data_IF_455847515784
#
_entry.id   IF_455847515784
#
_cell.length_a   1.000
_cell.length_b   1.000
_cell.length_c   1.000
_cell.angle_alpha   90.00
_cell.angle_beta   90.00
_cell.angle_gamma   90.00
#
_symmetry.space_group_name_H-M   'P 1'
#
loop_
_entity.id
_entity.type
_entity.pdbx_description
1 polymer ?
#
# COMPACT_ATOMS: atom_id res chain seq x y z
N UNK A 1 2.07 -19.96 -22.65
CA UNK A 1 2.09 -18.38 -22.56
C UNK A 1 3.37 -18.17 -23.15
N UNK A 2 3.75 -17.18 -23.68
CA UNK A 2 4.92 -16.46 -24.36
C UNK A 2 4.47 -14.85 -24.51
N UNK A 3 4.96 -14.04 -23.61
CA UNK A 3 4.66 -12.64 -23.83
C UNK A 3 5.87 -11.91 -24.39
N UNK A 4 5.97 -10.83 -25.94
CA UNK A 4 6.83 -9.76 -25.66
C UNK A 4 6.58 -8.47 -25.28
N UNK A 5 7.01 -7.98 -24.53
CA UNK A 5 6.77 -6.43 -24.39
C UNK A 5 8.40 -5.44 -24.82
N UNK A 6 7.91 -4.74 -25.90
CA UNK A 6 8.51 -3.67 -26.77
C UNK A 6 9.28 -2.56 -25.83
N UNK A 7 10.54 -2.14 -25.92
CA UNK A 7 11.44 -0.96 -25.13
C UNK A 7 10.50 -0.19 -24.72
N UNK A 8 9.61 0.32 -25.70
CA UNK A 8 8.85 1.16 -25.18
C UNK A 8 8.04 1.44 -23.97
N UNK A 9 7.69 0.37 -23.33
CA UNK A 9 7.05 0.13 -22.03
C UNK A 9 7.29 -0.74 -21.20
N UNK A 10 8.62 -1.11 -21.43
CA UNK A 10 9.62 -1.92 -20.66
C UNK A 10 10.42 -1.24 -19.15
N UNK A 11 9.99 0.46 -19.42
CA UNK A 11 10.55 0.59 -17.99
C UNK A 11 9.43 0.83 -17.09
N UNK A 12 7.95 1.36 -17.67
CA UNK A 12 7.07 0.99 -16.76
C UNK A 12 6.71 -0.20 -16.38
N UNK A 13 6.50 -1.37 -16.93
CA UNK A 13 6.27 -2.84 -16.51
C UNK A 13 7.24 -3.04 -15.48
N UNK A 14 8.89 -2.64 -15.92
CA UNK A 14 9.81 -2.46 -14.52
C UNK A 14 9.35 -2.05 -13.34
N UNK A 15 8.94 -0.50 -13.34
CA UNK A 15 8.74 -0.21 -12.18
C UNK A 15 7.70 -0.52 -11.51
N UNK A 16 6.59 -0.64 -12.36
CA UNK A 16 5.06 -1.46 -11.75
C UNK A 16 5.65 -3.04 -10.56
N UNK A 17 6.94 -4.09 -11.64
CA UNK A 17 7.29 -5.08 -10.46
C UNK A 17 8.44 -4.80 -9.62
N UNK A 18 8.77 -3.40 -9.28
CA UNK A 18 9.26 -2.61 -8.04
C UNK A 18 8.74 -2.46 -7.35
N UNK A 19 7.42 -1.82 -7.83
CA UNK A 19 6.43 -1.58 -6.98
C UNK A 19 5.64 -2.51 -5.84
N UNK A 20 5.18 -3.39 -7.14
CA UNK A 20 4.62 -5.09 -6.16
C UNK A 20 5.61 -5.43 -4.81
N UNK A 21 7.05 -5.56 -5.61
CA UNK A 21 8.16 -6.51 -4.65
C UNK A 21 8.28 -5.22 -3.42
N UNK A 22 7.73 -4.14 -3.56
CA UNK A 22 8.02 -3.77 -1.76
C UNK A 22 6.41 -3.46 -1.12
N UNK A 23 5.12 -4.23 -1.39
CA UNK A 23 4.50 -4.50 -1.20
C UNK A 23 4.70 -6.46 -0.60
N UNK A 24 4.43 -7.21 -1.29
CA UNK A 24 4.91 -8.34 -1.32
C UNK A 24 6.28 -9.45 -1.97
N UNK A 25 6.28 -10.65 -0.73
CA UNK A 25 7.64 -11.45 -1.09
C UNK A 25 7.45 -11.86 -2.53
N UNK A 26 6.52 -12.24 -2.66
CA UNK A 26 5.63 -13.17 -4.17
C UNK A 26 4.92 -12.36 -4.78
N UNK A 27 4.82 -12.60 -5.98
CA UNK A 27 3.97 -12.19 -7.21
C UNK A 27 3.41 -13.39 -7.60
N UNK A 28 1.61 -13.51 -7.24
CA UNK A 28 1.00 -13.80 -8.71
C UNK A 28 1.06 -13.54 -9.99
N UNK A 29 1.24 -14.07 -11.14
CA UNK A 29 0.96 -13.70 -12.47
C UNK A 29 -0.08 -14.27 -12.91
N UNK A 30 -0.75 -13.34 -13.51
CA UNK A 30 -2.09 -14.24 -13.99
C UNK A 30 -2.21 -13.46 -15.72
N UNK A 31 -1.69 -14.39 -16.77
CA UNK A 31 -2.17 -13.88 -18.13
C UNK A 31 -3.49 -14.38 -18.49
N UNK A 32 -4.43 -13.63 -19.52
CA UNK A 32 -5.73 -14.30 -19.35
C UNK A 32 -6.11 -12.97 -20.67
N UNK A 33 -6.70 -13.53 -21.87
CA UNK A 33 -7.44 -12.69 -22.82
C UNK A 33 -6.40 -11.37 -23.20
N UNK A 34 -5.91 -9.91 -22.94
CA UNK A 34 -5.58 -9.01 -23.80
C UNK A 34 -4.87 -8.61 -22.86
N UNK A 35 -4.33 -9.58 -21.41
CA UNK A 35 -3.94 -8.39 -20.41
C UNK A 35 -3.12 -9.35 -19.44
N UNK A 36 -1.84 -8.97 -18.60
CA UNK A 36 -1.19 -9.12 -17.96
C UNK A 36 -1.17 -8.86 -15.87
N UNK A 37 -1.88 -9.68 -15.78
CA UNK A 37 -2.23 -9.06 -14.17
C UNK A 37 -1.32 -9.17 -13.20
N UNK A 38 -0.09 -8.83 -12.36
CA UNK A 38 0.53 -9.46 -11.48
C UNK A 38 0.60 -8.52 -10.28
N UNK A 39 0.02 -9.42 -9.48
CA UNK A 39 -0.53 -9.26 -7.62
C UNK A 39 0.86 -9.13 -7.23
N UNK A 40 0.46 -8.56 -5.83
CA UNK A 40 1.08 -8.68 -4.62
C UNK A 40 0.36 -8.89 -3.21
N UNK A 41 0.64 -9.71 -2.08
CA UNK A 41 -0.22 -9.57 -1.09
C UNK A 41 1.09 -9.72 0.36
N UNK A 42 0.71 -8.85 1.07
CA UNK A 42 1.95 -8.82 2.20
C UNK A 42 1.74 -9.70 2.98
N UNK A 43 2.75 -10.00 3.69
CA UNK A 43 2.75 -11.24 4.44
C UNK A 43 1.77 -11.16 6.02
N UNK A 44 0.97 -9.67 6.37
CA UNK A 44 0.27 -9.65 7.28
C UNK A 44 -1.38 -9.76 6.53
N UNK A 45 -1.45 -10.47 5.43
CA UNK A 45 -2.67 -10.12 4.35
C UNK A 45 -3.59 -9.05 4.58
N UNK A 46 -2.70 -7.84 4.96
CA UNK A 46 -3.70 -6.60 5.09
C UNK A 46 -3.48 -5.52 4.12
N UNK A 47 -2.69 -5.79 3.08
CA UNK A 47 -2.56 -4.73 1.75
C UNK A 47 -1.95 -5.64 0.64
N UNK A 48 -3.42 -5.46 -0.52
CA UNK A 48 -3.27 -6.32 -1.41
C UNK A 48 -2.98 -5.32 -2.40
N UNK A 49 -1.86 -5.41 -3.75
CA UNK A 49 -1.92 -4.68 -4.87
C UNK A 49 -2.06 -5.30 -6.44
N UNK A 50 -2.38 -5.01 -7.46
CA UNK A 50 -2.67 -5.40 -8.61
C UNK A 50 -2.37 -4.63 -9.56
N UNK A 51 -1.66 -4.73 -10.39
CA UNK A 51 -1.06 -4.34 -11.47
C UNK A 51 -1.80 -4.98 -12.99
N UNK A 52 -2.45 -4.14 -13.73
CA UNK A 52 -3.12 -4.76 -15.08
C UNK A 52 -1.65 -4.07 -16.05
N UNK A 53 -1.67 -5.04 -16.70
CA UNK A 53 -0.97 -4.46 -18.17
C UNK A 53 -0.76 -4.83 -19.29
N UNK A 54 -1.19 -4.33 -20.62
CA UNK A 54 -1.78 -4.96 -21.63
C UNK A 54 -0.90 -4.24 -22.77
N UNK A 55 0.32 -3.63 -22.71
CA UNK A 55 1.05 -3.28 -23.88
C UNK A 55 2.08 -4.37 -24.73
N UNK A 56 1.38 -5.41 -25.19
CA UNK A 56 2.19 -6.22 -25.48
C UNK A 56 2.50 -6.17 -26.83
N UNK A 57 3.85 -6.43 -27.53
CA UNK A 57 4.36 -6.66 -28.66
C UNK A 57 3.75 -7.71 -29.49
N UNK A 58 3.56 -8.69 -28.69
CA UNK A 58 3.34 -10.31 -28.95
C UNK A 58 2.11 -10.78 -27.84
N UNK A 59 1.28 -11.70 -27.98
CA UNK A 59 0.98 -12.33 -26.77
C UNK A 59 0.84 -13.40 -27.34
N UNK A 60 1.58 -15.39 -27.29
CA UNK A 60 0.98 -16.35 -27.55
C UNK A 60 1.06 -17.16 -26.69
N UNK A 61 0.14 -18.57 -27.04
CA UNK A 61 -0.54 -19.64 -26.14
C UNK A 61 -1.75 -19.11 -25.23
N UNK A 62 -1.70 -20.45 -24.60
CA UNK A 62 -2.95 -20.24 -23.30
C UNK A 62 -3.04 -19.26 -22.53
N UNK A 63 -4.09 -19.13 -21.80
CA UNK A 63 -3.69 -18.38 -20.59
C UNK A 63 -2.96 -18.93 -19.39
N UNK A 64 -2.53 -18.37 -18.26
CA UNK A 64 -1.74 -18.81 -17.59
C UNK A 64 -1.60 -18.11 -16.10
N UNK A 65 -1.43 -19.27 -14.89
CA UNK A 65 -1.52 -18.38 -13.99
C UNK A 65 -0.26 -18.73 -13.13
N UNK A 66 0.49 -17.96 -12.44
CA UNK A 66 1.51 -18.90 -11.10
C UNK A 66 2.00 -18.03 -10.34
N UNK A 67 3.10 -18.54 -9.27
CA UNK A 67 2.88 -17.37 -8.17
C UNK A 67 4.88 -17.72 -8.51
N UNK A 68 6.02 -16.44 -8.24
CA UNK A 68 7.72 -16.83 -8.01
C UNK A 68 7.50 -15.54 -7.27
N UNK A 69 9.00 -15.44 -6.67
CA UNK A 69 9.90 -14.59 -5.75
C UNK A 69 9.94 -12.97 -6.58
N UNK A 70 9.68 -12.43 -5.91
CA UNK A 70 9.31 -10.84 -6.17
C UNK A 70 11.32 -10.47 -6.12
N UNK A 71 12.13 -10.76 -5.26
CA UNK A 71 13.26 -10.11 -5.46
C UNK A 71 14.03 -11.14 -6.62
N UNK A 72 13.90 -11.89 -6.75
CA UNK A 72 14.53 -12.53 -8.58
C UNK A 72 14.17 -11.46 -9.25
N UNK A 73 12.86 -11.59 -9.88
CA UNK A 73 12.11 -11.09 -10.56
C UNK A 73 12.61 -8.80 -10.67
N UNK A 74 12.51 -8.48 -9.58
CA UNK A 74 13.19 -7.17 -9.43
C UNK A 74 14.90 -7.03 -9.90
N UNK A 75 14.83 -7.89 -9.22
CA UNK A 75 16.75 -8.42 -9.97
C UNK A 75 17.46 -8.09 -10.87
N UNK A 76 16.66 -9.15 -12.25
CA UNK A 76 16.63 -8.96 -13.17
C UNK A 76 16.40 -8.09 -13.92
N UNK A 77 15.34 -6.98 -13.68
CA UNK A 77 14.75 -5.94 -14.46
C UNK A 77 15.78 -4.74 -13.85
N UNK A 78 16.84 -4.67 -12.95
CA UNK A 78 17.37 -3.65 -12.64
C UNK A 78 18.51 -2.86 -13.44
N UNK A 79 18.48 -3.61 -14.67
CA UNK A 79 19.32 -2.82 -15.87
C UNK A 79 18.54 -3.10 -17.30
N UNK A 80 18.29 -2.46 -17.66
CA UNK A 80 16.97 -2.43 -19.09
C UNK A 80 17.57 -1.27 -20.00
N UNK A 81 19.04 -0.64 -19.54
CA UNK A 81 19.22 0.42 -20.71
C UNK A 81 19.65 0.09 -21.87
N UNK A 82 19.99 -1.19 -22.41
CA UNK A 82 20.01 -1.50 -23.57
C UNK A 82 19.30 -2.93 -24.29
N UNK A 83 18.27 -3.09 -23.47
CA UNK A 83 17.20 -3.98 -23.51
C UNK A 83 15.83 -3.09 -24.73
N UNK A 84 15.86 -4.05 -25.80
CA UNK A 84 14.98 -3.66 -27.09
C UNK A 84 13.79 -4.45 -27.10
N UNK A 85 13.72 -5.60 -26.01
CA UNK A 85 12.21 -6.79 -25.85
C UNK A 85 12.62 -7.25 -24.26
N UNK A 86 11.83 -7.68 -23.87
CA UNK A 86 11.96 -8.45 -22.99
C UNK A 86 10.53 -9.64 -23.17
N UNK A 87 10.85 -10.40 -23.46
CA UNK A 87 10.09 -12.13 -23.68
C UNK A 87 9.60 -12.69 -21.74
N UNK A 88 8.92 -12.96 -21.73
CA UNK A 88 8.19 -14.05 -20.71
C UNK A 88 7.71 -14.80 -21.05
N UNK A 89 8.30 -16.22 -20.84
CA UNK A 89 7.89 -17.48 -21.51
C UNK A 89 7.70 -19.05 -20.66
N UNK A 90 6.83 -19.53 -20.24
CA UNK A 90 6.84 -21.01 -19.85
C UNK A 90 8.29 -21.87 -20.67
N UNK A 91 9.23 -22.11 -20.11
CA UNK A 91 9.81 -22.82 -20.28
C UNK A 91 9.60 -24.57 -20.42
N UNK A 92 9.26 -25.71 -20.49
CA UNK A 92 8.41 -26.64 -20.70
C UNK A 92 9.65 -27.75 -21.42
N UNK A 93 10.68 -27.31 -20.67
CA UNK A 93 11.84 -28.61 -20.90
C UNK A 93 11.31 -30.04 -20.38
N UNK A 94 11.96 -30.62 -20.78
CA UNK A 94 11.94 -32.23 -20.25
C UNK A 94 12.41 -32.64 -18.76
N UNK A 95 12.87 -31.18 -18.14
CA UNK A 95 13.25 -31.28 -16.53
C UNK A 95 11.78 -31.89 -15.59
N UNK A 96 12.63 -32.01 -13.96
CA UNK A 96 11.66 -32.27 -13.29
C UNK A 96 10.85 -30.84 -12.72
N UNK A 97 11.13 -29.80 -13.27
CA UNK A 97 10.33 -28.45 -12.66
C UNK A 97 10.24 -27.23 -14.07
N UNK A 98 8.53 -26.62 -14.06
CA UNK A 98 8.38 -25.98 -15.33
C UNK A 98 9.16 -24.85 -14.43
N UNK A 99 9.51 -23.83 -15.30
CA UNK A 99 10.06 -22.22 -14.81
C UNK A 99 9.71 -21.24 -15.89
N UNK A 100 9.72 -20.09 -15.63
CA UNK A 100 8.93 -18.79 -16.11
C UNK A 100 10.43 -18.10 -16.25
N UNK A 101 10.59 -17.69 -17.20
CA UNK A 101 11.51 -17.22 -17.98
C UNK A 101 11.37 -16.21 -18.15
N UNK A 102 12.22 -15.23 -17.83
CA UNK A 102 12.43 -13.88 -18.16
C UNK A 102 13.90 -13.56 -19.54
N UNK A 103 13.38 -13.49 -20.51
CA UNK A 103 14.65 -13.37 -21.70
C UNK A 103 14.87 -11.86 -21.78
N UNK A 104 15.96 -11.23 -21.60
CA UNK A 104 16.16 -9.50 -22.06
C UNK A 104 16.93 -9.71 -23.21
N UNK A 105 16.16 -9.52 -24.31
CA UNK A 105 16.65 -9.11 -25.65
C UNK A 105 17.45 -7.59 -25.69
N UNK A 106 18.59 -7.75 -26.26
CA UNK A 106 19.49 -6.21 -26.10
C UNK A 106 19.79 -5.81 -27.88
N UNK A 107 20.53 -4.64 -28.22
CA UNK A 107 20.68 -3.83 -29.37
C UNK A 107 21.73 -4.72 -29.99
N UNK A 108 22.32 -5.27 -30.15
CA UNK A 108 23.65 -6.26 -30.46
C UNK A 108 23.61 -7.79 -30.23
N UNK A 109 22.51 -8.26 -30.13
CA UNK A 109 21.95 -9.83 -30.03
C UNK A 109 22.52 -10.36 -28.82
N UNK A 110 23.14 -9.63 -27.97
CA UNK A 110 22.96 -9.65 -26.18
C UNK A 110 21.55 -10.58 -25.62
N UNK A 111 21.78 -11.58 -25.34
CA UNK A 111 20.45 -11.94 -24.59
C UNK A 111 20.68 -12.81 -23.09
N UNK A 112 20.26 -12.50 -22.21
CA UNK A 112 19.99 -12.36 -20.88
C UNK A 112 18.67 -13.82 -20.40
N UNK A 113 18.75 -14.42 -20.29
CA UNK A 113 17.92 -15.62 -19.40
C UNK A 113 17.64 -15.10 -18.54
N UNK A 114 17.17 -15.65 -17.44
CA UNK A 114 15.98 -15.29 -16.21
C UNK A 114 15.60 -16.58 -15.95
N UNK A 115 15.70 -17.74 -15.75
CA UNK A 115 14.84 -19.23 -15.46
C UNK A 115 14.23 -18.70 -13.49
N UNK A 116 13.09 -18.50 -13.70
CA UNK A 116 12.54 -18.55 -12.34
C UNK A 116 11.49 -19.52 -12.01
N UNK A 117 11.68 -20.24 -10.77
CA UNK A 117 11.14 -21.60 -10.18
C UNK A 117 9.63 -20.81 -10.14
N UNK A 118 8.96 -21.59 -10.66
CA UNK A 118 7.21 -21.36 -10.36
C UNK A 118 6.81 -22.05 -8.58
N UNK A 119 6.20 -21.22 -7.96
CA UNK A 119 6.01 -21.46 -6.57
C UNK A 119 4.62 -22.20 -6.70
N UNK A 120 4.14 -22.82 -5.14
CA UNK A 120 2.74 -23.30 -5.19
C UNK A 120 1.84 -22.42 -4.18
N UNK A 121 2.02 -21.01 -4.11
CA UNK A 121 1.36 -20.24 -3.98
C UNK A 121 -0.30 -19.85 -4.67
N UNK A 122 -1.08 -19.32 -3.36
CA UNK A 122 -2.56 -19.03 -3.87
C UNK A 122 -2.64 -17.86 -5.05
N UNK A 123 -3.57 -17.84 -5.74
CA UNK A 123 -3.31 -16.86 -6.57
C UNK A 123 -4.92 -15.77 -6.11
N UNK A 124 -4.63 -14.50 -5.31
CA UNK A 124 -5.70 -13.80 -4.72
C UNK A 124 -6.18 -12.94 -5.64
N UNK A 125 -7.20 -12.31 -5.88
CA UNK A 125 -7.64 -11.22 -6.09
C UNK A 125 -8.73 -11.03 -5.00
N UNK A 126 -7.86 -9.55 -4.47
CA UNK A 126 -8.85 -8.60 -3.62
C UNK A 126 -10.35 -7.86 -4.39
N UNK A 127 -10.83 -7.44 -3.86
CA UNK A 127 -12.39 -6.49 -4.21
C UNK A 127 -12.42 -5.54 -3.65
N UNK A 128 -13.04 -4.53 -3.74
CA UNK A 128 -13.21 -2.75 -3.43
C UNK A 128 -14.49 -3.14 -3.33
N UNK A 129 -15.46 -2.69 -2.65
CA UNK A 129 -16.92 -2.35 -3.04
C UNK A 129 -17.13 -1.01 -3.15
N UNK A 130 -17.24 -0.58 -4.24
CA UNK A 130 -17.64 0.96 -4.65
C UNK A 130 -18.85 1.51 -4.12
N UNK A 131 -19.85 1.25 -4.03
CA UNK A 131 -21.14 1.00 -3.48
C UNK A 131 -21.22 2.01 -2.36
N UNK A 132 -21.34 3.60 -2.39
CA UNK A 132 -21.43 4.59 -0.98
C UNK A 132 -20.18 4.61 -0.45
N UNK A 133 -19.16 4.45 -1.52
CA UNK A 133 -17.88 5.52 -1.38
C UNK A 133 -17.60 6.37 -1.50
N UNK A 134 -16.75 7.37 -0.43
CA UNK A 134 -16.37 8.63 -0.52
C UNK A 134 -15.39 8.37 -1.37
N UNK A 135 -15.16 9.32 -2.43
CA UNK A 135 -14.13 9.22 -3.20
C UNK A 135 -12.93 10.57 -3.53
N UNK A 136 -11.92 10.12 -3.07
CA UNK A 136 -10.81 11.69 -3.39
C UNK A 136 -9.72 11.86 -4.56
N UNK A 137 -9.54 12.29 -5.58
CA UNK A 137 -8.57 12.27 -6.69
C UNK A 137 -7.86 13.68 -6.78
N UNK A 138 -6.80 13.15 -6.68
CA UNK A 138 -5.44 13.74 -6.52
C UNK A 138 -4.27 13.57 -7.31
N UNK A 139 -3.05 14.50 -7.60
CA UNK A 139 -1.67 14.06 -7.61
C UNK A 139 -1.15 13.55 -6.33
N UNK A 140 0.18 12.44 -6.94
CA UNK A 140 0.54 11.83 -5.86
C UNK A 140 1.42 12.52 -4.92
N UNK A 141 2.02 13.57 -5.43
CA UNK A 141 2.57 14.68 -4.61
C UNK A 141 1.89 15.30 -3.35
N UNK A 142 0.87 15.41 -3.79
CA UNK A 142 -0.08 16.31 -2.37
C UNK A 142 0.02 15.55 -1.32
N UNK A 143 0.02 13.90 -1.55
CA UNK A 143 0.64 13.48 -0.01
C UNK A 143 2.12 12.87 0.65
N UNK A 144 3.02 13.92 -0.37
CA UNK A 144 3.99 12.94 0.11
C UNK A 144 4.77 14.10 1.46
N UNK A 145 4.22 14.86 1.89
CA UNK A 145 4.69 15.91 2.76
C UNK A 145 4.60 14.81 4.69
N UNK A 146 4.12 13.71 4.72
CA UNK A 146 4.25 12.71 5.43
C UNK A 146 5.27 11.73 5.71
N UNK A 147 6.18 12.34 6.51
CA UNK A 147 7.49 11.23 6.95
C UNK A 147 7.45 10.11 7.94
N UNK A 148 8.52 9.85 8.46
CA UNK A 148 8.66 9.14 9.34
C UNK A 148 8.35 8.26 10.41
N UNK A 149 6.94 7.94 9.13
CA UNK A 149 5.47 6.82 9.81
C UNK A 149 5.81 5.81 8.55
N UNK A 150 5.13 4.79 9.60
CA UNK A 150 4.73 3.25 9.04
C UNK A 150 2.92 3.76 8.41
N UNK A 151 2.39 4.44 9.61
CA UNK A 151 0.98 4.15 10.01
C UNK A 151 0.49 5.60 9.64
N UNK A 152 -0.72 5.68 9.26
CA UNK A 152 -1.08 7.23 8.79
C UNK A 152 -2.88 7.57 9.57
N UNK A 153 -3.22 8.29 10.31
CA UNK A 153 -4.41 8.67 11.04
C UNK A 153 -5.08 9.68 10.05
N UNK A 154 -5.94 9.45 8.85
CA UNK A 154 -6.85 10.33 8.19
C UNK A 154 -7.98 10.90 9.09
N UNK A 155 -8.29 11.71 8.99
CA UNK A 155 -9.26 12.36 9.78
C UNK A 155 -10.05 13.25 8.70
N UNK A 156 -11.08 12.54 8.00
CA UNK A 156 -11.58 13.05 6.95
C UNK A 156 -13.01 13.91 7.26
N UNK A 157 -13.49 14.82 6.40
CA UNK A 157 -14.78 15.76 7.05
C UNK A 157 -15.22 16.12 5.35
N UNK A 158 -16.28 16.84 5.45
CA UNK A 158 -17.11 17.14 3.83
C UNK A 158 -16.07 17.96 3.36
N UNK A 159 -15.46 19.17 4.02
CA UNK A 159 -14.32 20.08 3.60
C UNK A 159 -12.85 19.63 3.66
N UNK A 160 -12.42 18.61 4.23
CA UNK A 160 -10.78 19.00 4.32
C UNK A 160 -10.61 17.46 4.34
N UNK A 161 -9.27 16.93 4.29
CA UNK A 161 -8.61 15.74 4.68
C UNK A 161 -7.25 16.11 5.28
N UNK A 162 -7.44 15.50 6.48
CA UNK A 162 -6.16 15.86 7.30
C UNK A 162 -5.20 14.57 7.76
N UNK A 163 -4.12 14.12 7.35
CA UNK A 163 -3.06 13.01 7.74
C UNK A 163 -2.33 13.76 9.01
N UNK A 164 -2.08 12.63 9.79
CA UNK A 164 -1.23 12.34 11.24
C UNK A 164 -0.72 11.31 10.84
N UNK A 165 0.79 11.53 11.09
CA UNK A 165 1.28 10.83 11.79
C UNK A 165 0.53 9.43 13.12
N UNK A 166 0.72 8.27 12.76
CA UNK A 166 0.03 7.34 13.74
C UNK A 166 0.90 6.44 14.65
N UNK A 167 1.39 6.62 15.66
CA UNK A 167 1.82 5.69 16.61
C UNK A 167 1.19 4.65 17.34
N UNK A 168 1.25 3.55 17.14
CA UNK A 168 0.73 2.81 17.99
C UNK A 168 1.12 2.85 19.50
N UNK A 169 0.76 3.04 20.27
CA UNK A 169 1.42 3.09 21.84
C UNK A 169 1.91 1.66 22.31
N UNK A 170 0.86 0.55 21.75
CA UNK A 170 1.56 -0.63 21.96
C UNK A 170 2.69 -1.38 21.56
N UNK A 171 3.24 -0.93 20.81
CA UNK A 171 4.05 -1.00 19.86
C UNK A 171 5.61 0.06 20.68
N UNK A 172 4.97 1.06 20.50
CA UNK A 172 6.39 1.97 21.19
C UNK A 172 6.89 1.41 22.67
N UNK A 173 5.85 0.89 23.59
CA UNK A 173 5.88 0.71 24.58
C UNK A 173 7.00 -0.75 24.48
N UNK A 174 6.46 -1.75 23.52
CA UNK A 174 7.44 -3.17 22.91
C UNK A 174 8.99 -2.58 22.61
N UNK A 175 8.97 -1.52 21.61
CA UNK A 175 10.20 -1.35 21.18
C UNK A 175 11.10 -0.22 22.31
N UNK A 176 10.28 0.39 23.54
CA UNK A 176 11.07 0.81 24.94
C UNK A 176 11.00 -0.11 25.74
N UNK A 177 11.32 -1.32 25.32
CA UNK A 177 11.57 -2.62 26.68
C UNK A 177 13.56 -2.12 27.20
N UNK A 178 13.08 -2.11 28.56
CA UNK A 178 13.94 -2.32 29.35
C UNK A 178 15.86 -1.78 29.36
N UNK A 179 15.46 -0.53 29.64
CA UNK A 179 16.97 0.02 30.04
C UNK A 179 16.76 -0.44 32.21
N UNK A 180 17.77 -1.52 31.84
CA UNK A 180 18.27 -1.55 33.83
C UNK A 180 18.25 -0.43 34.49
N UNK A 181 17.66 -0.62 35.85
CA UNK A 181 18.81 -0.41 36.59
C UNK A 181 18.53 1.25 36.98
N UNK A 182 17.82 2.57 36.41
CA UNK A 182 17.70 3.51 37.74
C UNK A 182 16.03 3.96 37.48
N UNK A 183 15.57 4.60 38.08
CA UNK A 183 14.16 4.86 38.79
C UNK A 183 14.08 6.20 38.23
N UNK A 184 14.26 6.75 36.79
CA UNK A 184 14.20 8.27 35.92
C UNK A 184 13.09 7.75 34.87
N UNK A 185 11.81 8.18 34.51
CA UNK A 185 11.02 7.83 34.08
C UNK A 185 11.79 7.96 32.79
N UNK A 186 11.45 6.39 31.47
CA UNK A 186 12.05 6.46 30.69
C UNK A 186 11.12 7.48 29.60
N UNK A 187 12.21 8.25 29.42
CA UNK A 187 11.55 9.62 27.85
C UNK A 187 11.08 8.57 26.89
N UNK A 188 9.83 8.55 26.58
CA UNK A 188 9.42 8.12 25.66
C UNK A 188 9.58 9.11 24.84
N UNK A 189 10.84 8.99 24.39
CA UNK A 189 10.86 10.14 22.77
C UNK A 189 9.95 10.09 22.37
N UNK A 190 9.54 11.90 22.22
CA UNK A 190 8.24 11.97 21.98
C UNK A 190 8.99 11.96 20.21
N UNK A 191 7.81 11.20 19.34
CA UNK A 191 7.53 10.58 18.14
C UNK A 191 7.44 11.82 17.22
N UNK A 192 8.48 12.55 16.70
CA UNK A 192 7.82 13.28 16.06
C UNK A 192 6.58 13.31 15.11
N UNK A 193 5.60 14.00 15.31
CA UNK A 193 4.56 14.21 14.92
C UNK A 193 4.61 14.94 13.88
N UNK A 194 4.09 14.16 12.44
CA UNK A 194 4.15 15.15 11.28
C UNK A 194 2.70 15.19 10.80
N UNK A 195 1.78 16.35 10.69
CA UNK A 195 0.49 16.59 10.23
C UNK A 195 0.59 17.55 9.38
N UNK A 196 -0.65 17.18 7.93
CA UNK A 196 -0.91 18.07 7.33
C UNK A 196 -2.55 18.19 6.63
N UNK A 197 -2.76 19.12 6.76
CA UNK A 197 -4.56 19.05 6.17
C UNK A 197 -4.28 19.67 4.95
N UNK A 198 -5.16 19.24 3.84
CA UNK A 198 -5.31 19.80 2.47
C UNK A 198 -7.16 19.80 2.60
N UNK A 199 -7.20 21.23 1.93
CA UNK A 199 -8.51 21.62 1.74
C UNK A 199 -9.30 20.85 0.89
N UNK A 200 -10.73 20.28 0.76
CA UNK A 200 -11.30 19.74 -0.49
C UNK A 200 -10.78 20.41 -1.90
N UNK A 201 -10.95 21.71 -1.83
CA UNK A 201 -10.58 22.62 -2.75
C UNK A 201 -8.91 22.19 -4.17
N UNK A 202 -7.89 21.55 -3.12
CA UNK A 202 -7.09 21.18 -3.52
C UNK A 202 -7.09 19.94 -4.42
N UNK A 203 -8.38 19.22 -4.62
CA UNK A 203 -8.46 17.62 -4.64
C UNK A 203 -9.30 17.88 -6.25
N UNK A 204 -8.72 17.30 -7.42
CA UNK A 204 -9.37 17.30 -8.65
C UNK A 204 -10.93 16.96 -8.14
N UNK A 205 -11.12 16.00 -7.58
CA UNK A 205 -12.02 15.28 -6.92
C UNK A 205 -12.38 15.20 -5.43
N UNK A 206 -13.94 15.83 -4.91
CA UNK A 206 -14.22 15.15 -3.27
C UNK A 206 -15.10 14.87 -3.30
N UNK A 207 -15.37 13.86 -3.58
CA UNK A 207 -17.00 13.23 -3.22
C UNK A 207 -16.58 12.59 -1.66
N UNK A 208 -17.43 12.97 -0.62
CA UNK A 208 -17.58 12.47 0.39
C UNK A 208 -18.90 12.02 0.85
N UNK A 209 -18.86 10.76 1.08
CA UNK A 209 -20.38 9.90 1.55
C UNK A 209 -20.43 9.96 2.94
N UNK A 210 -19.46 10.17 3.72
CA UNK A 210 -19.49 9.63 5.33
C UNK A 210 -20.48 11.09 6.19
N UNK A 211 -20.82 10.57 7.41
CA UNK A 211 -21.29 11.67 8.44
C UNK A 211 -20.90 12.94 8.33
N UNK A 212 -21.73 14.23 8.66
CA UNK A 212 -21.27 15.06 8.62
C UNK A 212 -20.51 15.89 9.41
N UNK A 213 -20.21 14.71 10.72
CA UNK A 213 -18.93 15.18 11.66
C UNK A 213 -17.57 14.50 11.44
N UNK A 214 -17.57 14.30 10.43
CA UNK A 214 -16.43 13.23 9.32
C UNK A 214 -15.51 11.90 9.81
N UNK A 215 -15.22 11.11 9.84
CA UNK A 215 -14.72 10.08 10.01
C UNK A 215 -13.32 9.50 9.89
N UNK A 216 -12.95 8.65 10.72
CA UNK A 216 -11.24 8.76 11.35
C UNK A 216 -10.87 6.97 10.61
N UNK A 217 -9.59 6.94 10.15
CA UNK A 217 -9.35 5.67 9.78
C UNK A 217 -7.55 5.79 10.01
N UNK A 218 -7.05 4.76 10.36
CA UNK A 218 -6.02 4.40 10.83
C UNK A 218 -5.35 3.34 9.39
N UNK A 219 -4.36 3.39 8.46
CA UNK A 219 -3.97 2.74 7.67
C UNK A 219 -2.68 2.80 7.45
N UNK A 220 -1.96 1.36 6.73
CA UNK A 220 -0.56 1.35 6.51
C UNK A 220 -0.24 2.27 5.27
N UNK A 221 1.13 2.93 5.83
CA UNK A 221 1.39 4.22 5.02
C UNK A 221 2.55 3.82 3.97
N UNK A 222 3.01 2.70 4.53
CA UNK A 222 4.38 1.96 3.76
C UNK A 222 4.24 1.28 2.56
N UNK A 223 3.07 1.01 1.93
CA UNK A 223 2.71 0.69 0.70
C UNK A 223 1.62 1.64 0.20
N UNK A 224 1.45 2.43 0.81
CA UNK A 224 1.34 3.64 -0.21
C UNK A 224 2.37 4.57 -0.65
N UNK A 225 3.36 4.93 0.32
CA UNK A 225 4.73 5.51 -0.58
C UNK A 225 5.24 4.60 -1.49
N UNK A 226 4.85 3.49 -1.63
CA UNK A 226 5.32 2.72 -2.74
C UNK A 226 4.51 3.10 -4.00
N UNK A 227 3.31 2.69 -4.14
CA UNK A 227 2.41 3.38 -4.91
C UNK A 227 3.08 4.43 -5.50
N UNK A 228 2.98 5.71 -4.70
CA UNK A 228 2.99 7.18 -5.10
C UNK A 228 4.86 7.22 -5.63
N UNK A 229 5.82 6.70 -4.90
CA UNK A 229 7.05 7.13 -6.02
C UNK A 229 6.52 5.65 -6.79
N UNK A 230 6.08 4.89 -7.69
CA UNK A 230 5.67 3.93 -8.68
C UNK A 230 5.50 4.70 -9.62
N UNK A 231 3.84 5.90 -9.21
CA UNK A 231 2.83 7.09 -10.09
C UNK A 231 4.20 8.04 -10.32
N UNK A 232 5.12 8.26 -9.50
CA UNK A 232 6.12 9.45 -9.75
C UNK A 232 6.72 9.22 -10.82
N UNK A 233 7.15 7.98 -11.20
CA UNK A 233 8.10 7.32 -11.50
C UNK A 233 7.91 7.23 -13.00
N UNK A 234 6.16 6.89 -13.51
CA UNK A 234 5.86 6.65 -14.79
C UNK A 234 5.18 7.78 -14.89
N UNK A 235 4.83 9.02 -14.39
CA UNK A 235 4.47 10.31 -14.46
C UNK A 235 3.14 9.95 -14.60
N UNK A 236 2.40 9.25 -13.88
CA UNK A 236 0.45 8.81 -13.31
C UNK A 236 0.03 9.92 -13.33
N UNK A 237 -0.65 10.21 -14.09
CA UNK A 237 -1.67 11.86 -13.99
C UNK A 237 -2.25 12.21 -12.51
N UNK A 238 -2.92 10.93 -12.17
CA UNK A 238 -3.75 11.25 -11.08
C UNK A 238 -3.56 9.80 -9.69
N UNK A 239 -3.80 10.02 -9.33
CA UNK A 239 -3.79 8.99 -7.70
C UNK A 239 -5.53 9.31 -7.12
N UNK A 240 -6.50 8.05 -7.24
CA UNK A 240 -7.64 7.93 -6.28
C UNK A 240 -7.40 7.37 -5.10
N UNK A 241 -8.50 8.22 -4.40
CA UNK A 241 -8.52 6.96 -2.92
C UNK A 241 -9.88 7.05 -2.90
N UNK A 242 -10.74 5.92 -3.10
CA UNK A 242 -11.59 5.38 -2.44
C UNK A 242 -11.94 4.54 -0.86
N UNK A 243 -12.87 4.98 -0.10
CA UNK A 243 -12.90 4.33 1.18
C UNK A 243 -14.57 4.68 1.67
N UNK A 244 -14.68 4.00 3.19
CA UNK A 244 -16.16 3.85 3.72
C UNK A 244 -15.64 4.32 5.27
N UNK A 245 -16.28 4.17 6.01
CA UNK A 245 -15.63 4.01 7.21
C UNK A 245 -14.21 3.52 7.92
N UNK A 246 -13.83 3.28 8.82
CA UNK A 246 -12.61 2.96 9.85
C UNK A 246 -12.84 1.13 9.81
N UNK A 247 -12.23 0.15 10.12
CA UNK A 247 -12.67 -0.85 10.12
C UNK A 247 -12.47 -2.08 8.52
N UNK A 248 -13.30 -1.21 7.78
CA UNK A 248 -13.56 -1.33 6.17
C UNK A 248 -12.21 -1.18 5.43
N UNK A 249 -11.91 -1.60 4.32
CA UNK A 249 -10.95 -1.45 3.32
C UNK A 249 -10.88 -0.27 3.08
N UNK A 250 -9.51 0.44 2.32
CA UNK A 250 -9.16 1.53 1.98
C UNK A 250 -8.62 0.85 0.44
N UNK A 251 -9.30 1.82 -0.97
CA UNK A 251 -8.64 1.57 -2.11
C UNK A 251 -7.85 2.57 -2.74
N UNK A 252 -6.39 2.45 -3.06
CA UNK A 252 -6.33 3.75 -3.84
C UNK A 252 -5.71 2.83 -5.26
N UNK A 253 -5.95 3.68 -6.24
CA UNK A 253 -5.75 3.65 -7.94
C UNK A 253 -5.40 4.32 -8.67
N UNK A 254 -4.52 4.15 -9.68
CA UNK A 254 -3.84 4.92 -10.40
C UNK A 254 -3.84 4.30 -12.03
N UNK A 255 -3.80 5.16 -12.85
CA UNK A 255 -3.52 5.12 -13.98
C UNK A 255 -2.40 5.67 -14.63
N UNK A 256 -2.36 4.63 -15.88
CA UNK A 256 -1.15 5.08 -17.19
C UNK A 256 -0.92 4.84 -17.73
N UNK A 257 -1.42 4.75 -19.46
CA UNK A 257 -1.99 4.12 -20.57
C UNK A 257 -2.20 3.27 -20.87
N UNK A 258 -1.38 2.04 -20.57
CA UNK A 258 -1.19 0.99 -20.03
C UNK A 258 -1.31 0.35 -19.21
N UNK A 259 -1.33 0.61 -17.91
CA UNK A 259 -0.89 0.22 -16.92
C UNK A 259 -2.52 0.55 -16.26
N UNK A 260 -3.02 0.02 -15.51
CA UNK A 260 -3.95 -0.11 -14.15
C UNK A 260 -3.49 -0.14 -13.20
N UNK A 261 -3.32 0.29 -11.83
CA UNK A 261 -3.01 -0.16 -10.47
C UNK A 261 -4.08 -0.01 -9.46
N UNK A 262 -3.72 -0.85 -8.51
CA UNK A 262 -4.79 -0.74 -7.59
C UNK A 262 -4.27 -1.46 -6.20
N UNK A 263 -4.67 -0.71 -5.29
CA UNK A 263 -3.41 -0.99 -3.98
C UNK A 263 -5.12 -0.60 -3.00
N UNK A 264 -5.04 -2.55 -2.47
CA UNK A 264 -6.49 -2.41 -1.51
C UNK A 264 -5.63 -2.73 -0.01
N UNK A 265 -6.05 -1.77 0.97
CA UNK A 265 -5.75 -2.48 2.36
C UNK A 265 -6.66 -2.41 3.39
N UNK A 266 -6.66 -2.58 4.52
CA UNK A 266 -7.08 -3.18 5.79
C UNK A 266 -6.90 -1.93 5.97
N UNK A 267 -8.14 -1.14 7.00
CA UNK A 267 -8.06 0.07 8.09
C UNK A 267 -8.30 -0.44 9.38
N UNK A 268 -7.73 0.57 9.89
CA UNK A 268 -8.43 0.26 11.66
C UNK A 268 -9.47 2.08 11.82
N UNK A 269 -10.36 1.66 12.72
CA UNK A 269 -10.95 2.74 13.40
C UNK A 269 -9.63 3.86 14.07
N UNK A 270 -9.98 4.99 13.48
CA UNK A 270 -9.07 6.12 14.49
C UNK A 270 -9.70 6.27 15.71
N UNK A 271 -9.00 5.94 16.79
CA UNK A 271 -9.48 5.48 18.26
C UNK A 271 -8.75 7.12 18.68
N UNK A 272 -9.69 8.05 19.33
CA UNK A 272 -9.16 9.46 20.03
C UNK A 272 -8.16 9.74 20.97
N UNK A 273 -6.82 9.59 20.87
CA UNK A 273 -5.99 9.86 21.86
C UNK A 273 -6.71 11.10 22.80
N UNK A 274 -7.18 11.04 23.87
CA UNK A 274 -7.63 11.59 24.70
C UNK A 274 -6.54 12.32 25.01
N UNK A 275 -6.64 13.73 24.31
CA UNK A 275 -5.34 14.77 24.44
C UNK A 275 -6.42 15.42 25.99
N UNK A 276 -5.69 15.21 26.63
CA UNK A 276 -6.49 15.53 28.68
C UNK A 276 -6.77 17.40 28.38
N UNK A 277 -7.75 17.44 28.83
CA UNK A 277 -8.02 18.92 28.72
C UNK A 277 -9.69 18.71 29.49
N UNK A 278 -9.10 19.92 30.86
CA UNK A 278 -10.01 19.91 31.82
C UNK A 278 -10.53 19.02 33.24
N UNK A 279 -9.94 19.94 34.46
CA UNK A 279 -9.57 19.69 35.92
C UNK A 279 -10.86 20.05 36.02
N UNK A 280 -12.20 19.19 36.29
CA UNK A 280 -13.33 19.28 37.22
C UNK A 280 -12.74 19.26 38.74
N UNK A 281 -12.66 20.62 39.19
CA UNK A 281 -13.06 20.28 40.87
C UNK A 281 -13.96 19.57 41.28
N UNK A 282 -13.28 18.40 42.16
CA UNK A 282 -14.47 17.50 43.08
C UNK A 282 -14.78 18.01 43.99
N UNK A 283 -16.17 19.06 43.69
CA UNK A 283 -16.44 19.65 44.96
C UNK A 283 -16.70 17.82 46.24
N UNK A 284 -16.04 18.57 46.90
CA UNK A 284 -16.04 17.77 48.08
C UNK A 284 -17.42 17.26 49.19
N UNK A 285 -17.89 16.13 49.08
CA UNK A 285 -19.22 15.76 50.15
C UNK A 285 -18.52 15.88 51.01
N UNK A 286 -19.57 16.55 52.31
CA UNK A 286 -19.42 16.40 53.94
C UNK A 286 -19.48 15.08 54.53
N UNK A 287 -18.70 14.60 55.24
CA UNK A 287 -18.66 13.50 56.06
C UNK A 287 -19.86 13.05 56.72
N UNK A 288 -20.94 12.54 56.96
CA UNK A 288 -21.83 13.17 58.60
C UNK A 288 -21.01 12.04 59.71
N UNK A 289 -20.70 12.76 60.72
CA UNK A 289 -20.51 12.84 61.80
C UNK A 289 -21.10 12.12 62.83
N UNK A 290 -21.21 11.28 62.80
CA UNK A 290 -21.70 9.65 64.39
C UNK A 290 -21.70 10.59 65.55
N UNK A 291 -22.61 10.86 66.10
CA UNK A 291 -22.87 11.37 67.93
C UNK A 291 -23.86 10.48 68.10
N UNK A 292 -23.57 9.67 69.42
CA UNK A 292 -24.48 8.71 69.68
C UNK A 292 -24.81 9.85 70.89
N UNK A 293 -26.14 9.60 71.22
CA UNK A 293 -27.12 10.17 72.37
C UNK A 293 -28.30 9.28 72.96
N UNK A 294 -27.45 8.84 74.75
CA UNK A 294 -28.25 8.12 75.73
C UNK A 294 -29.70 8.49 75.72
N UNK A 295 -30.73 8.08 76.26
CA UNK A 295 -31.95 7.77 76.43
C UNK A 295 -32.62 6.44 77.00
#
# INVERSE_FOLDING_TARGET
>A
MDVSIAAAHLKEFAQALVCLGKVGHELSLVCGGDALHVRALNSAKSAFMAVRFSAFESLEGADFSCTILAKPVVTCLRSLRRVTRLRIYLEDDAGPEPHLVFQLIGAHGVVRCHRLTIGDGEVLHAMFDDAGASRFVTFSALLEHVHGTDELLAVVRPDTLRLKSYHNPAVAEARGGRSGGSGRPANLQKALQTEMSIAATEFDEYHYAGPPEGLQMVFCFREVKALMSFCDSVEADHLAMSFHAGSRPLQFAAQKDVLDVELIMSTMEGRQSASGGGGGVAAAEPTPSSMSNTG
#
